data_IF_984511932179
#
_entry.id   IF_984511932179
#
_cell.length_a   1.000
_cell.length_b   1.000
_cell.length_c   1.000
_cell.angle_alpha   90.00
_cell.angle_beta   90.00
_cell.angle_gamma   90.00
#
_symmetry.space_group_name_H-M   'P 1'
#
loop_
_entity.id
_entity.type
_entity.pdbx_description
1 polymer ?
#
# COMPACT_ATOMS: atom_id res chain seq x y z
N UNK A 1 23.07 11.72 23.79
CA UNK A 1 21.99 10.82 23.85
C UNK A 1 20.55 10.95 23.47
N UNK A 2 20.16 10.95 22.57
CA UNK A 2 19.06 11.09 21.72
C UNK A 2 17.85 9.95 21.49
N UNK A 3 16.96 10.35 22.76
CA UNK A 3 15.69 9.19 23.25
C UNK A 3 15.07 9.60 22.08
N UNK A 4 14.23 8.15 21.10
CA UNK A 4 13.52 8.24 19.81
C UNK A 4 12.23 7.75 20.81
N UNK A 5 11.51 8.71 21.07
CA UNK A 5 10.24 8.16 21.81
C UNK A 5 9.38 7.55 20.40
N UNK A 6 9.69 6.02 20.36
CA UNK A 6 8.00 5.49 19.39
C UNK A 6 6.98 5.66 19.77
N UNK A 7 6.25 6.97 18.64
CA UNK A 7 5.00 6.92 19.06
C UNK A 7 4.21 5.56 18.95
N UNK A 8 3.98 5.18 19.82
CA UNK A 8 2.71 3.97 20.36
C UNK A 8 1.76 3.87 18.94
N UNK A 9 2.49 3.02 18.02
CA UNK A 9 1.07 2.41 16.74
C UNK A 9 -0.25 2.41 17.40
N UNK A 10 -1.04 3.47 17.37
CA UNK A 10 -2.73 3.55 17.30
C UNK A 10 -3.23 2.22 17.95
N UNK A 11 -4.05 1.77 18.73
CA UNK A 11 -4.49 0.85 19.41
C UNK A 11 -5.72 0.64 18.48
N UNK A 12 -5.97 -0.38 17.93
CA UNK A 12 -7.84 -1.00 17.62
C UNK A 12 -9.01 0.12 17.07
N UNK A 13 -8.46 1.05 16.29
CA UNK A 13 -9.33 1.76 15.73
C UNK A 13 -9.48 1.20 14.37
N UNK A 14 -10.93 0.63 14.13
CA UNK A 14 -10.67 -0.02 12.86
C UNK A 14 -10.39 1.16 11.69
N UNK A 15 -9.28 1.51 11.35
CA UNK A 15 -8.88 2.33 10.30
C UNK A 15 -9.70 2.07 8.82
N UNK A 16 -10.56 3.02 8.72
CA UNK A 16 -10.78 2.88 7.70
C UNK A 16 -10.04 3.35 6.26
N UNK A 17 -10.28 2.62 4.89
CA UNK A 17 -9.56 3.03 4.17
C UNK A 17 -10.33 4.06 3.41
N UNK A 18 -9.02 4.43 2.98
CA UNK A 18 -9.52 5.54 2.17
C UNK A 18 -8.59 5.68 0.56
N UNK A 19 -9.69 6.32 -0.29
CA UNK A 19 -8.64 6.70 -1.69
C UNK A 19 -7.58 7.70 -1.65
N UNK A 20 -6.60 7.44 -2.32
CA UNK A 20 -4.95 7.81 -1.98
C UNK A 20 -4.41 6.87 -0.58
N UNK A 21 -4.94 5.83 0.61
CA UNK A 21 -3.85 5.25 0.84
C UNK A 21 -3.34 4.34 0.56
N UNK A 22 -1.41 4.24 1.02
CA UNK A 22 -1.21 3.01 0.25
C UNK A 22 -1.16 2.04 0.73
N UNK A 23 -1.75 0.71 0.89
CA UNK A 23 -1.50 -0.90 1.18
C UNK A 23 -0.80 -1.74 0.84
N UNK A 24 -0.75 -2.71 1.28
CA UNK A 24 -0.17 -4.21 0.58
C UNK A 24 -0.87 -5.33 0.98
N UNK A 25 -0.76 -6.14 0.15
CA UNK A 25 -1.54 -7.33 0.69
C UNK A 25 -1.25 -7.91 1.89
N UNK A 26 -2.04 -8.50 2.78
CA UNK A 26 -1.13 -9.71 4.30
C UNK A 26 -0.26 -10.41 3.63
N UNK A 27 -0.10 -11.00 2.41
CA UNK A 27 0.45 -11.99 1.86
C UNK A 27 1.86 -11.32 0.82
N UNK A 28 2.42 -10.12 1.70
CA UNK A 28 3.33 -9.42 0.81
C UNK A 28 2.80 -8.76 -0.29
N UNK A 29 4.12 -8.54 -1.11
CA UNK A 29 3.99 -7.49 -2.26
C UNK A 29 4.17 -6.31 -2.62
N UNK A 30 4.38 -5.58 -3.49
CA UNK A 30 3.88 -4.27 -4.12
C UNK A 30 3.32 -3.14 -2.89
N UNK A 31 3.68 -2.55 -3.14
CA UNK A 31 2.98 -1.21 -2.20
C UNK A 31 2.08 -0.20 -2.85
N UNK A 32 0.89 -0.51 -2.83
CA UNK A 32 -0.38 0.08 -3.96
C UNK A 32 -1.16 1.02 -3.54
N UNK A 33 -1.71 2.09 -4.19
CA UNK A 33 -2.18 3.25 -4.10
C UNK A 33 -3.46 2.46 -3.80
N UNK A 34 -4.98 2.63 -3.08
CA UNK A 34 -5.83 3.11 -3.40
C UNK A 34 -6.68 3.99 -4.36
N UNK A 35 -7.54 3.64 -5.39
CA UNK A 35 -8.07 4.38 -5.94
C UNK A 35 -9.40 4.77 -6.15
N UNK A 36 -10.20 3.35 -5.68
CA UNK A 36 -11.55 3.04 -5.50
C UNK A 36 -11.75 2.46 -3.79
N UNK A 37 -13.01 2.83 -3.10
CA UNK A 37 -13.88 1.79 -1.60
C UNK A 37 -14.88 2.16 -2.42
N UNK A 38 -15.49 0.74 -2.71
CA UNK A 38 -17.12 0.87 -2.45
C UNK A 38 -17.06 -0.50 -2.88
N UNK A 39 -18.60 -0.71 -3.23
CA UNK A 39 -19.53 -2.33 -3.95
C UNK A 39 -18.89 -2.28 -5.19
N UNK A 40 -18.32 -3.65 -5.58
CA UNK A 40 -18.50 -3.64 -7.00
C UNK A 40 -18.90 -4.78 -7.23
N UNK A 41 -19.68 -4.46 -8.68
CA UNK A 41 -20.62 -5.06 -9.37
C UNK A 41 -20.66 -6.84 -9.08
N UNK A 42 -22.06 -7.27 -8.56
CA UNK A 42 -21.84 -8.37 -7.83
C UNK A 42 -21.11 -9.15 -6.76
N UNK A 43 -20.17 -8.28 -5.67
CA UNK A 43 -20.18 -8.61 -4.79
C UNK A 43 -20.41 -8.39 -3.67
N UNK A 44 -20.79 -8.64 -2.43
CA UNK A 44 -20.93 -7.97 -1.02
C UNK A 44 -19.56 -8.24 -0.52
N UNK A 45 -19.86 -6.32 0.34
CA UNK A 45 -18.59 -6.35 1.51
C UNK A 45 -18.08 -5.06 0.39
N UNK A 46 -17.08 -4.35 1.26
CA UNK A 46 -16.39 -3.38 0.87
C UNK A 46 -14.79 -3.62 -0.26
N UNK A 47 -15.24 -3.21 -0.96
CA UNK A 47 -13.94 -3.30 -2.04
C UNK A 47 -13.11 -2.37 -2.29
N UNK A 48 -11.98 -3.18 -2.62
CA UNK A 48 -10.84 -1.92 -2.86
C UNK A 48 -10.26 -2.29 -4.66
N UNK A 49 -10.54 -1.18 -5.29
CA UNK A 49 -9.33 -0.84 -6.31
C UNK A 49 -8.28 -0.29 -6.28
N UNK A 50 -6.80 -1.06 -6.56
CA UNK A 50 -5.85 -0.41 -5.79
C UNK A 50 -4.72 -0.60 -7.43
N UNK A 51 -4.06 0.43 -7.39
CA UNK A 51 -3.21 0.79 -8.26
C UNK A 51 -1.80 0.42 -7.87
N UNK A 52 -0.63 -0.03 -8.72
CA UNK A 52 0.88 -0.18 -7.97
C UNK A 52 1.60 -0.14 -9.48
N UNK A 53 2.63 -0.05 -9.81
CA UNK A 53 4.08 0.15 -10.68
C UNK A 53 4.63 -1.34 -10.62
N UNK A 54 4.90 -2.89 -10.87
CA UNK A 54 5.23 -3.68 -10.98
C UNK A 54 6.57 -3.75 -11.01
N UNK A 55 7.42 -4.89 -11.32
CA UNK A 55 8.86 -4.72 -11.95
C UNK A 55 9.25 -4.25 -12.86
N UNK A 56 8.53 -3.69 -13.91
CA UNK A 56 9.06 -3.31 -15.38
C UNK A 56 8.53 -1.93 -15.13
N UNK A 57 8.06 -1.11 -14.37
CA UNK A 57 7.50 -0.04 -14.01
C UNK A 57 6.62 0.44 -15.05
N UNK A 58 5.48 -0.65 -15.37
CA UNK A 58 4.25 -0.61 -15.40
C UNK A 58 2.99 -0.48 -14.74
N UNK A 59 1.96 0.16 -15.07
CA UNK A 59 0.80 0.14 -13.91
C UNK A 59 -0.06 -0.90 -14.35
N UNK A 60 0.19 -1.17 -13.04
CA UNK A 60 -1.20 -2.48 -13.21
C UNK A 60 -2.13 -2.19 -11.86
N UNK A 61 -3.34 -2.31 -11.92
CA UNK A 61 -4.46 -2.14 -11.22
C UNK A 61 -5.41 -3.17 -11.02
N UNK A 62 -6.07 -3.76 -9.87
CA UNK A 62 -6.64 -4.77 -9.37
C UNK A 62 -7.10 -4.47 -7.83
N UNK A 63 -8.46 -5.68 -8.25
CA UNK A 63 -9.67 -5.14 -7.02
C UNK A 63 -9.38 -6.16 -6.01
N UNK A 64 -9.13 -6.31 -4.69
CA UNK A 64 -9.08 -6.88 -3.50
C UNK A 64 -10.19 -6.10 -2.48
N UNK A 65 -10.68 -7.17 -1.53
CA UNK A 65 -11.27 -7.50 -0.58
C UNK A 65 -10.04 -6.18 0.82
N UNK A 66 -11.08 -5.53 1.53
CA UNK A 66 -10.93 -4.62 2.46
C UNK A 66 -9.67 -5.15 3.77
N UNK A 67 -10.22 -6.55 4.04
CA UNK A 67 -9.74 -7.68 5.14
C UNK A 67 -8.18 -8.33 4.01
N UNK A 68 -8.09 -7.92 2.84
CA UNK A 68 -6.49 -8.77 2.17
C UNK A 68 -5.10 -7.88 2.24
N UNK A 69 -6.33 -6.53 3.02
CA UNK A 69 -4.48 -5.75 2.91
C UNK A 69 -4.58 -4.79 4.60
N UNK A 70 -3.19 -4.21 4.25
CA UNK A 70 -2.64 -3.62 5.30
C UNK A 70 -2.16 -2.39 4.78
N UNK A 71 -3.08 -0.87 5.41
CA UNK A 71 -2.51 -0.18 5.89
C UNK A 71 -1.04 0.19 5.76
N UNK A 72 -0.59 0.90 4.75
CA UNK A 72 0.82 1.35 5.06
C UNK A 72 1.22 3.17 5.20
N UNK A 73 2.24 3.00 6.07
CA UNK A 73 3.03 4.71 5.96
C UNK A 73 2.74 5.03 4.57
N UNK A 74 2.14 6.56 4.39
CA UNK A 74 2.20 7.24 3.01
C UNK A 74 3.93 8.03 2.53
N UNK A 75 4.37 8.06 3.84
CA UNK A 75 6.03 7.90 3.90
C UNK A 75 6.98 7.01 3.88
N UNK A 76 8.03 6.87 2.51
CA UNK A 76 9.20 5.76 2.38
C UNK A 76 10.27 6.58 3.81
N UNK A 77 10.50 5.63 4.62
CA UNK A 77 11.72 6.53 5.38
C UNK A 77 12.82 6.78 4.64
N UNK A 78 13.71 7.69 4.29
CA UNK A 78 14.80 7.56 3.56
C UNK A 78 15.59 6.67 3.59
N UNK A 79 15.99 5.59 4.68
CA UNK A 79 16.34 4.45 4.76
C UNK A 79 16.04 3.26 4.14
N UNK A 80 14.73 3.25 3.69
CA UNK A 80 13.93 2.19 2.73
C UNK A 80 14.21 2.42 1.75
N UNK A 81 14.59 3.26 0.68
CA UNK A 81 14.33 3.47 -0.35
C UNK A 81 15.66 2.62 -0.77
N UNK A 82 15.32 1.58 -1.77
CA UNK A 82 16.10 1.09 -3.02
C UNK A 82 16.06 1.49 -4.09
N UNK A 83 18.02 2.18 -4.59
CA UNK A 83 17.99 3.05 -5.92
C UNK A 83 17.79 1.66 -7.01
N UNK A 84 16.99 1.30 -7.61
CA UNK A 84 17.19 0.94 -8.72
C UNK A 84 17.99 1.36 -9.66
N UNK A 85 19.26 0.76 -9.52
CA UNK A 85 20.37 1.23 -10.93
C UNK A 85 20.29 0.40 -12.06
N UNK A 86 19.44 0.99 -13.45
CA UNK A 86 19.12 0.33 -14.36
C UNK A 86 20.44 0.49 -14.82
N UNK A 87 21.15 -0.73 -15.09
CA UNK A 87 22.90 -1.20 -15.47
C UNK A 87 21.66 -0.92 -17.15
N UNK A 88 22.44 -0.12 -17.92
CA UNK A 88 22.51 -0.33 -19.20
C UNK A 88 24.07 -0.41 -19.88
N UNK A 89 23.82 -1.90 -19.95
CA UNK A 89 24.66 -2.45 -20.69
C UNK A 89 25.44 -2.11 -21.88
N UNK A 90 26.53 -1.75 -22.53
CA UNK A 90 26.63 -0.88 -23.23
C UNK A 90 27.15 -1.88 -24.45
#
# INVERSE_FOLDING_TARGET
MLTATFDAFDTTQTVQIIVGDVVTLKTGGPRMTVTYVGAIARKTGEWLVCQWFDDHGELRQETFAQDEVWRQPRSIPAGSVHRFVRSVSP
#
